data_IF_588689905923
#
_entry.id   IF_588689905923
#
_cell.length_a   1.000
_cell.length_b   1.000
_cell.length_c   1.000
_cell.angle_alpha   90.00
_cell.angle_beta   90.00
_cell.angle_gamma   90.00
#
_symmetry.space_group_name_H-M   'P 1'
#
loop_
_entity.id
_entity.type
_entity.pdbx_description
1 polymer ?
#
# COMPACT_ATOMS: atom_id res chain seq x y z
N UNK A 1 -52.12 64.26 19.51
CA UNK A 1 -52.60 63.47 21.12
C UNK A 1 -52.28 61.87 20.35
N UNK A 2 -51.71 61.04 20.87
CA UNK A 2 -50.08 60.79 22.02
C UNK A 2 -49.37 59.04 21.69
N UNK A 3 -48.26 58.99 21.83
CA UNK A 3 -47.42 59.20 21.97
C UNK A 3 -46.30 58.16 21.88
N UNK A 4 -45.05 58.80 21.18
CA UNK A 4 -43.72 57.67 21.09
C UNK A 4 -43.57 57.37 22.13
N UNK A 5 -43.60 55.75 22.26
CA UNK A 5 -42.87 55.20 22.84
C UNK A 5 -41.42 54.14 22.58
N UNK A 6 -40.25 55.24 22.67
CA UNK A 6 -38.98 54.26 22.16
C UNK A 6 -38.64 53.02 22.93
N UNK A 7 -38.54 52.02 22.14
CA UNK A 7 -38.12 51.04 23.04
C UNK A 7 -36.55 50.88 22.96
N UNK A 8 -36.05 51.41 24.15
CA UNK A 8 -34.67 51.02 24.49
C UNK A 8 -34.15 49.68 24.66
N UNK A 9 -33.42 49.81 23.63
CA UNK A 9 -32.82 48.56 23.23
C UNK A 9 -31.49 48.34 24.62
N UNK A 10 -31.64 47.66 25.60
CA UNK A 10 -30.51 47.19 26.77
C UNK A 10 -30.05 46.04 25.69
N UNK A 11 -28.94 46.44 25.41
CA UNK A 11 -27.57 45.37 24.89
C UNK A 11 -27.00 44.49 25.97
N UNK A 12 -27.37 43.86 26.23
CA UNK A 12 -26.94 42.90 27.26
C UNK A 12 -25.48 42.90 26.56
N UNK A 13 -24.45 43.06 27.20
CA UNK A 13 -22.92 42.73 27.23
C UNK A 13 -23.17 41.31 27.14
N UNK A 14 -22.42 40.73 25.44
CA UNK A 14 -22.33 39.11 25.56
C UNK A 14 -21.28 39.15 26.17
N UNK A 15 -21.49 37.87 27.35
CA UNK A 15 -20.18 37.47 27.85
C UNK A 15 -19.09 36.60 26.50
N UNK A 16 -18.24 37.50 26.41
CA UNK A 16 -17.10 37.11 25.50
C UNK A 16 -16.65 35.87 26.58
N UNK A 17 -17.04 34.64 26.07
CA UNK A 17 -16.15 33.52 26.93
C UNK A 17 -15.04 33.34 25.99
N UNK A 18 -14.34 33.92 26.51
CA UNK A 18 -13.11 33.14 26.33
C UNK A 18 -12.91 31.71 26.17
N UNK A 19 -13.18 31.40 24.98
CA UNK A 19 -13.41 29.97 24.53
C UNK A 19 -12.18 29.85 23.38
N UNK A 20 -11.25 28.90 23.67
CA UNK A 20 -10.65 28.75 22.92
C UNK A 20 -11.27 28.00 21.70
N UNK A 21 -10.80 28.68 20.59
CA UNK A 21 -11.77 28.06 19.21
C UNK A 21 -12.06 26.54 19.07
N UNK A 22 -12.57 25.65 19.29
CA UNK A 22 -12.99 24.12 18.73
C UNK A 22 -12.14 23.68 17.84
N UNK A 23 -11.40 22.75 17.76
CA UNK A 23 -10.79 21.96 16.53
C UNK A 23 -12.20 21.41 16.04
N UNK A 24 -12.46 21.40 14.73
CA UNK A 24 -13.10 20.96 13.78
C UNK A 24 -12.96 19.68 13.53
N UNK A 25 -14.02 18.60 13.21
CA UNK A 25 -13.72 17.38 12.51
C UNK A 25 -12.67 17.13 11.55
N UNK A 26 -11.52 16.30 11.94
CA UNK A 26 -10.83 16.27 11.16
C UNK A 26 -9.34 16.54 11.88
N UNK A 27 -9.28 17.55 12.82
CA UNK A 27 -8.15 18.45 13.42
C UNK A 27 -7.94 18.30 14.60
N UNK A 28 -6.81 17.54 15.44
CA UNK A 28 -6.36 17.49 16.49
C UNK A 28 -5.58 18.79 17.80
N UNK A 29 -5.88 18.97 18.77
CA UNK A 29 -5.53 20.30 19.27
C UNK A 29 -3.89 19.82 19.59
N UNK A 30 -2.82 20.84 19.50
CA UNK A 30 -1.69 20.94 19.64
C UNK A 30 -1.63 21.44 21.17
N UNK A 31 -1.52 21.42 22.06
CA UNK A 31 -0.92 22.37 23.27
C UNK A 31 0.93 22.28 23.55
N UNK A 32 1.10 23.61 22.59
CA UNK A 32 2.66 23.77 23.06
C UNK A 32 3.22 24.88 23.84
N UNK A 33 3.76 24.78 24.80
CA UNK A 33 4.36 25.82 25.55
C UNK A 33 3.52 27.43 26.19
N UNK A 34 2.05 27.30 25.86
CA UNK A 34 0.95 28.07 25.85
C UNK A 34 0.23 28.80 24.94
N UNK A 35 0.74 27.84 23.64
CA UNK A 35 0.11 28.41 22.81
C UNK A 35 -0.70 26.88 22.27
N UNK A 36 -1.84 27.24 21.87
CA UNK A 36 -3.55 26.32 21.18
C UNK A 36 -2.88 26.10 19.82
N UNK A 37 -3.20 25.19 19.13
CA UNK A 37 -3.17 25.26 17.69
C UNK A 37 -3.75 23.91 17.14
N UNK A 38 -4.76 23.97 16.12
CA UNK A 38 -5.74 22.65 15.59
C UNK A 38 -4.79 22.59 14.29
N UNK A 39 -3.88 21.18 14.61
CA UNK A 39 -3.52 20.71 13.20
C UNK A 39 -4.33 19.48 12.70
N UNK A 40 -4.37 19.35 11.34
CA UNK A 40 -5.03 18.17 10.20
C UNK A 40 -4.44 17.13 10.96
N UNK A 41 -5.68 16.06 10.86
CA UNK A 41 -5.02 14.67 10.73
C UNK A 41 -4.10 14.55 9.67
N UNK A 42 -2.96 13.57 9.90
CA UNK A 42 -2.13 13.30 9.43
C UNK A 42 -3.16 12.27 8.40
N UNK A 43 -2.48 12.22 7.02
CA UNK A 43 -2.62 10.95 6.20
C UNK A 43 -2.53 9.70 6.85
N UNK A 44 -3.40 8.60 6.45
CA UNK A 44 -3.45 7.55 7.82
C UNK A 44 -4.39 7.61 9.05
N UNK A 45 -5.09 8.70 9.31
CA UNK A 45 -5.90 9.14 10.70
C UNK A 45 -7.32 10.00 10.54
N UNK A 46 -7.81 9.84 11.03
CA UNK A 46 -9.21 10.45 10.72
C UNK A 46 -10.06 10.89 12.38
N UNK A 47 -10.51 12.12 12.64
CA UNK A 47 -11.12 12.49 13.56
C UNK A 47 -12.74 13.21 13.25
N UNK A 48 -13.80 12.50 13.50
CA UNK A 48 -14.86 12.61 12.76
C UNK A 48 -16.12 13.59 13.57
N UNK A 49 -15.32 13.94 15.14
CA UNK A 49 -16.34 14.81 15.47
C UNK A 49 -15.63 16.41 15.49
N UNK A 50 -16.20 16.84 16.58
CA UNK A 50 -15.57 18.18 17.15
C UNK A 50 -15.17 18.52 18.57
N UNK A 51 -14.36 18.93 18.87
CA UNK A 51 -13.27 18.35 20.06
C UNK A 51 -12.86 17.49 20.64
N UNK A 52 -12.63 16.60 19.52
CA UNK A 52 -11.78 15.40 19.99
C UNK A 52 -10.20 15.33 20.75
N UNK A 53 -9.66 15.19 21.34
CA UNK A 53 -8.60 15.13 21.52
C UNK A 53 -7.29 14.87 20.62
N UNK A 54 -7.68 13.91 19.52
CA UNK A 54 -7.00 12.97 18.98
C UNK A 54 -7.30 12.72 17.65
N UNK A 55 -6.44 12.44 16.95
CA UNK A 55 -6.84 11.99 15.78
C UNK A 55 -6.91 10.52 15.65
N UNK A 56 -7.59 9.84 15.43
CA UNK A 56 -8.11 8.02 15.56
C UNK A 56 -7.15 7.82 14.03
N UNK A 57 -6.10 6.47 14.43
CA UNK A 57 -5.53 6.20 12.93
C UNK A 57 -6.84 5.27 12.24
N UNK A 58 -6.99 5.26 11.25
CA UNK A 58 -7.75 4.26 10.59
C UNK A 58 -7.69 2.82 10.81
N UNK A 59 -8.97 2.27 11.09
CA UNK A 59 -9.15 0.61 11.29
C UNK A 59 -8.51 -0.24 10.49
N UNK A 60 -8.28 -1.78 10.32
CA UNK A 60 -7.57 -2.37 9.34
C UNK A 60 -8.67 -2.76 8.32
N UNK A 61 -8.38 -2.47 7.05
CA UNK A 61 -8.76 -2.35 5.56
C UNK A 61 -9.72 -1.25 5.69
N UNK A 62 -8.95 -0.25 5.91
CA UNK A 62 -9.34 1.16 5.59
C UNK A 62 -8.59 2.20 5.22
N UNK A 63 -7.95 2.92 4.90
CA UNK A 63 -7.42 4.24 4.41
C UNK A 63 -7.85 5.13 4.29
N UNK A 64 -6.92 6.45 4.74
CA UNK A 64 -7.26 7.96 4.26
C UNK A 64 -6.02 8.20 3.75
N UNK A 65 -5.45 8.84 2.34
CA UNK A 65 -4.82 9.40 1.99
C UNK A 65 -4.59 10.89 2.16
N UNK A 66 -5.94 11.60 2.61
CA UNK A 66 -5.58 12.94 2.73
C UNK A 66 -5.46 13.85 4.18
N UNK A 67 -4.89 14.69 4.32
CA UNK A 67 -4.72 15.46 5.53
C UNK A 67 -6.03 15.99 5.91
N UNK A 68 -6.57 16.09 7.02
CA UNK A 68 -7.70 16.73 7.93
C UNK A 68 -9.00 15.97 7.64
N UNK A 69 -9.13 14.46 7.26
CA UNK A 69 -9.78 13.69 6.59
C UNK A 69 -10.52 13.12 8.32
N UNK A 70 -11.89 13.16 7.95
CA UNK A 70 -13.68 13.38 8.92
C UNK A 70 -13.72 11.90 9.20
N UNK A 71 -13.27 10.94 8.09
CA UNK A 71 -13.81 9.27 7.83
C UNK A 71 -12.26 8.90 7.21
N UNK A 72 -12.03 7.41 7.53
CA UNK A 72 -11.13 6.34 6.31
C UNK A 72 -12.17 5.34 5.61
N UNK A 73 -11.75 5.67 4.15
CA UNK A 73 -12.63 4.91 3.05
C UNK A 73 -12.10 3.58 2.79
N UNK A 74 -13.23 2.56 3.13
CA UNK A 74 -12.99 1.35 3.35
C UNK A 74 -12.08 0.16 2.20
N UNK A 75 -11.86 -0.56 1.88
CA UNK A 75 -10.65 -1.40 0.86
C UNK A 75 -12.02 -1.94 0.33
N UNK A 76 -12.70 -1.35 -1.06
CA UNK A 76 -13.40 -2.55 -1.69
C UNK A 76 -12.38 -3.64 -2.26
N UNK A 77 -13.39 -4.68 -2.45
CA UNK A 77 -12.42 -5.72 -3.81
C UNK A 77 -11.31 -6.77 -2.81
N UNK A 78 -10.41 -6.69 -3.94
CA UNK A 78 -8.80 -7.08 -3.66
C UNK A 78 -7.96 -5.84 -3.39
N UNK A 79 -8.70 -5.09 -2.71
CA UNK A 79 -7.38 -3.99 -1.94
C UNK A 79 -6.84 -4.66 -0.97
N UNK A 80 -5.92 -4.21 -0.43
CA UNK A 80 -5.26 -3.94 0.76
C UNK A 80 -4.43 -2.91 1.39
N UNK A 81 -4.27 -2.32 2.26
CA UNK A 81 -3.77 -1.58 3.17
C UNK A 81 -2.02 -1.84 3.39
N UNK A 82 -1.37 -1.41 2.54
CA UNK A 82 -0.10 -1.70 2.32
C UNK A 82 0.76 -1.51 3.69
N UNK A 83 0.65 -0.74 4.77
CA UNK A 83 1.37 0.26 5.75
C UNK A 83 0.52 0.03 7.21
N UNK A 84 0.75 0.00 8.29
CA UNK A 84 0.03 -0.11 9.74
C UNK A 84 -0.64 1.57 9.60
N UNK A 85 0.55 2.61 8.58
CA UNK A 85 -0.01 3.93 8.77
C UNK A 85 -2.01 4.01 7.79
N UNK A 86 -1.98 2.94 6.82
CA UNK A 86 -3.33 2.94 6.62
C UNK A 86 -3.61 4.33 5.52
N UNK A 87 -2.77 4.71 4.38
CA UNK A 87 -2.57 6.08 3.67
C UNK A 87 -3.77 5.94 2.22
N UNK A 88 -3.07 4.06 2.10
CA UNK A 88 -3.96 4.34 0.56
C UNK A 88 -4.44 2.96 0.72
N UNK A 89 -5.76 2.76 0.03
CA UNK A 89 -6.00 1.30 -0.64
C UNK A 89 -5.43 1.09 -1.65
N UNK A 90 -4.69 -0.51 -1.92
CA UNK A 90 -4.07 -0.20 -2.97
C UNK A 90 -4.00 -1.86 -3.15
N UNK A 91 -4.50 -2.07 -4.62
CA UNK A 91 -5.55 -3.39 -5.55
C UNK A 91 -3.92 -4.36 -5.51
N UNK A 92 -4.92 -5.90 -4.90
CA UNK A 92 -3.25 -6.90 -4.92
C UNK A 92 -2.95 -7.25 -6.27
N UNK A 93 -3.61 -6.73 -7.59
CA UNK A 93 -2.45 -6.28 -8.86
C UNK A 93 -2.09 -4.78 -9.59
N UNK A 94 -1.76 -4.23 -8.25
CA UNK A 94 -0.85 -3.24 -8.62
C UNK A 94 0.49 -3.50 -8.56
N UNK A 95 1.09 -2.55 -9.29
CA UNK A 95 2.75 -2.82 -9.77
C UNK A 95 3.48 -2.87 -8.05
N UNK A 96 3.27 -2.21 -7.20
CA UNK A 96 4.11 -2.06 -5.87
C UNK A 96 3.57 -3.78 -5.21
N UNK A 97 2.70 -3.74 -4.85
CA UNK A 97 2.05 -5.12 -4.33
C UNK A 97 3.00 -6.66 -4.92
N UNK A 98 2.64 -6.11 -6.54
CA UNK A 98 3.05 -7.68 -6.86
C UNK A 98 4.62 -7.40 -7.29
N UNK A 99 5.36 -6.85 -7.02
CA UNK A 99 6.83 -5.88 -7.00
C UNK A 99 7.47 -6.68 -5.76
N UNK A 100 6.62 -6.48 -4.63
CA UNK A 100 6.96 -6.61 -3.02
C UNK A 100 6.59 -8.20 -2.79
N UNK A 101 5.56 -8.51 -3.45
CA UNK A 101 5.44 -10.25 -3.43
C UNK A 101 6.59 -11.25 -4.32
N UNK A 102 6.98 -10.84 -5.02
CA UNK A 102 8.04 -11.43 -6.18
C UNK A 102 9.18 -11.35 -5.92
N UNK A 103 9.82 -10.19 -5.05
CA UNK A 103 11.00 -9.95 -4.60
C UNK A 103 11.32 -10.86 -3.36
N UNK A 104 12.47 -11.37 -3.32
CA UNK A 104 13.01 -12.38 -2.64
C UNK A 104 13.53 -13.33 -3.45
N UNK A 105 14.29 -14.98 -2.24
CA UNK A 105 14.86 -15.89 -2.50
C UNK A 105 14.18 -17.16 -3.64
N UNK A 106 14.61 -17.91 -4.25
CA UNK A 106 14.31 -18.69 -4.79
C UNK A 106 15.22 -20.00 -5.31
N UNK A 107 14.42 -20.73 -4.98
CA UNK A 107 15.27 -22.21 -5.16
C UNK A 107 14.59 -23.62 -5.99
N UNK A 108 15.70 -23.81 -7.32
CA UNK A 108 14.49 -24.84 -8.03
C UNK A 108 14.94 -26.11 -7.53
N UNK A 109 14.15 -26.67 -6.71
CA UNK A 109 14.30 -27.93 -5.76
C UNK A 109 14.08 -29.59 -6.75
N UNK A 110 14.18 -29.37 -8.02
CA UNK A 110 14.31 -30.22 -8.35
C UNK A 110 15.53 -30.82 -8.73
N UNK A 111 16.54 -30.16 -8.31
CA UNK A 111 18.02 -30.85 -8.18
C UNK A 111 18.71 -30.77 -6.75
N UNK A 112 17.59 -30.70 -5.82
CA UNK A 112 18.17 -31.10 -4.43
C UNK A 112 18.90 -32.56 -4.28
N UNK A 113 19.14 -33.89 -4.67
CA UNK A 113 18.98 -34.62 -5.27
C UNK A 113 20.92 -34.67 -6.00
N UNK A 114 20.77 -34.08 -6.82
CA UNK A 114 21.90 -34.25 -7.85
C UNK A 114 21.97 -33.19 -9.06
N UNK A 115 23.11 -32.70 -9.14
CA UNK A 115 23.38 -31.92 -10.22
C UNK A 115 22.58 -30.29 -9.99
N UNK A 116 22.73 -29.68 -8.45
CA UNK A 116 22.61 -28.47 -8.31
C UNK A 116 24.07 -27.52 -8.15
N UNK A 117 23.70 -26.05 -8.67
CA UNK A 117 24.40 -25.35 -9.17
C UNK A 117 24.18 -24.21 -9.30
N UNK A 118 25.37 -22.92 -8.82
CA UNK A 118 24.66 -21.66 -9.13
C UNK A 118 23.32 -21.08 -9.45
N UNK A 119 22.90 -21.92 -10.53
CA UNK A 119 22.13 -21.45 -11.34
C UNK A 119 20.80 -21.52 -10.81
N UNK A 120 20.84 -22.64 -9.86
CA UNK A 120 18.98 -23.08 -9.52
C UNK A 120 18.73 -22.57 -7.78
N UNK A 121 19.71 -21.37 -7.73
CA UNK A 121 19.32 -20.26 -6.70
C UNK A 121 19.22 -18.98 -7.17
N UNK A 122 18.01 -18.60 -7.08
CA UNK A 122 17.43 -17.00 -7.74
C UNK A 122 17.64 -15.87 -6.63
N UNK A 123 17.74 -15.01 -6.65
CA UNK A 123 17.47 -13.58 -6.12
C UNK A 123 16.54 -12.74 -7.21
N UNK A 124 15.25 -12.43 -7.00
CA UNK A 124 14.28 -11.27 -7.76
C UNK A 124 14.51 -10.49 -7.18
N UNK A 125 14.68 -9.34 -7.20
CA UNK A 125 14.49 -8.10 -6.71
C UNK A 125 14.14 -6.99 -7.19
N UNK A 126 13.16 -5.44 -6.67
CA UNK A 126 12.69 -4.64 -7.69
C UNK A 126 14.14 -4.42 -8.14
N UNK A 127 13.84 -3.22 -9.66
CA UNK A 127 14.80 -2.68 -9.96
C UNK A 127 14.72 -1.44 -9.91
N UNK A 128 16.07 -0.95 -9.33
CA UNK A 128 16.18 0.80 -9.02
C UNK A 128 15.13 1.58 -10.15
N UNK A 129 14.47 2.26 -9.28
CA UNK A 129 14.02 3.79 -10.60
C UNK A 129 13.01 3.26 -10.88
N UNK A 130 12.56 2.18 -11.01
CA UNK A 130 11.19 1.30 -11.60
C UNK A 130 10.20 0.87 -10.63
N UNK A 131 9.23 0.71 -11.18
CA UNK A 131 7.70 0.53 -10.57
C UNK A 131 7.17 -0.78 -11.29
N UNK A 132 7.50 -1.07 -12.64
CA UNK A 132 7.26 -2.08 -12.85
C UNK A 132 8.10 -3.25 -13.25
N UNK A 133 9.61 -3.24 -13.22
CA UNK A 133 10.72 -3.78 -13.39
C UNK A 133 11.29 -4.43 -12.17
N UNK A 134 11.53 -5.33 -12.43
CA UNK A 134 12.54 -6.70 -11.62
C UNK A 134 13.69 -6.85 -11.92
N UNK A 135 14.29 -7.41 -11.15
CA UNK A 135 15.80 -8.29 -11.95
C UNK A 135 15.86 -9.59 -11.32
N UNK A 136 15.65 -10.40 -12.19
CA UNK A 136 16.25 -11.98 -12.02
C UNK A 136 17.95 -12.25 -11.64
N UNK A 137 18.41 -12.87 -10.48
CA UNK A 137 19.78 -12.74 -10.50
C UNK A 137 20.03 -14.29 -10.42
N UNK A 138 20.71 -15.23 -10.71
CA UNK A 138 21.11 -16.18 -10.20
C UNK A 138 22.81 -16.05 -9.14
N UNK A 139 23.22 -17.12 -8.57
CA UNK A 139 24.12 -17.24 -7.68
C UNK A 139 25.43 -17.48 -9.21
N UNK A 140 24.89 -17.62 -10.37
CA UNK A 140 26.52 -17.85 -10.86
C UNK A 140 26.69 -15.87 -11.67
N UNK A 141 25.96 -14.83 -11.14
CA UNK A 141 26.12 -13.48 -11.24
C UNK A 141 25.55 -13.42 -12.52
N UNK A 142 24.73 -14.19 -13.35
CA UNK A 142 23.86 -13.85 -14.37
C UNK A 142 22.50 -12.98 -14.19
N UNK A 143 22.28 -12.14 -14.92
CA UNK A 143 20.78 -11.52 -14.66
C UNK A 143 20.46 -11.08 -15.88
N UNK A 144 18.68 -10.96 -15.47
CA UNK A 144 17.90 -10.07 -17.00
C UNK A 144 16.78 -9.67 -15.80
N UNK A 145 16.41 -8.64 -16.68
CA UNK A 145 15.14 -7.57 -16.35
C UNK A 145 13.80 -8.77 -16.75
N UNK A 146 12.87 -8.33 -15.80
CA UNK A 146 11.52 -9.05 -16.09
C UNK A 146 10.80 -7.57 -15.49
N UNK A 147 9.52 -7.80 -16.48
CA UNK A 147 8.32 -6.81 -16.45
C UNK A 147 7.28 -7.24 -15.91
N UNK A 148 6.68 -6.23 -15.33
CA UNK A 148 5.12 -6.77 -15.00
C UNK A 148 4.37 -6.33 -16.15
N UNK A 149 3.01 -7.73 -16.69
CA UNK A 149 2.47 -7.42 -17.39
C UNK A 149 1.01 -6.40 -17.73
N UNK A 150 1.14 -5.67 -18.31
CA UNK A 150 -0.41 -4.99 -17.90
C UNK A 150 -1.47 -5.56 -17.83
N UNK A 151 -2.89 -5.51 -17.14
CA UNK A 151 -4.03 -6.67 -16.80
C UNK A 151 -5.07 -5.18 -16.45
N UNK A 152 -6.14 -4.71 -17.01
CA UNK A 152 -7.07 -3.90 -16.92
C UNK A 152 -6.76 -2.96 -16.60
N UNK A 153 -7.14 -2.60 -15.14
CA UNK A 153 -6.54 -0.99 -14.37
C UNK A 153 -5.62 -1.56 -13.78
N UNK A 154 -4.57 -2.39 -13.57
CA UNK A 154 -3.54 -2.97 -13.15
C UNK A 154 -2.55 -4.12 -13.47
N UNK A 155 -2.29 -4.78 -13.17
CA UNK A 155 -0.84 -5.66 -13.77
C UNK A 155 -1.38 -7.23 -13.71
N UNK A 156 -1.48 -8.20 -14.44
CA UNK A 156 -1.63 -9.78 -14.50
C UNK A 156 -0.72 -10.16 -13.31
N UNK A 157 -1.10 -10.41 -11.73
CA UNK A 157 -0.50 -11.54 -11.02
C UNK A 157 -0.21 -12.58 -11.23
N UNK A 158 -0.18 -13.60 -12.52
CA UNK A 158 -0.24 -15.17 -12.46
C UNK A 158 1.08 -15.33 -13.20
N UNK A 159 1.65 -14.29 -14.02
CA UNK A 159 2.24 -13.95 -15.27
C UNK A 159 3.58 -12.54 -14.95
N UNK A 160 4.92 -12.86 -15.55
CA UNK A 160 6.20 -11.61 -16.05
C UNK A 160 6.60 -12.09 -17.45
N UNK A 161 6.75 -10.63 -18.03
CA UNK A 161 7.33 -11.18 -19.26
C UNK A 161 8.92 -10.83 -18.69
N UNK A 162 9.54 -11.78 -19.77
CA UNK A 162 11.26 -12.07 -19.64
C UNK A 162 11.44 -10.75 -20.81
N UNK A 163 12.98 -10.14 -20.23
CA UNK A 163 12.91 -8.85 -21.40
C UNK A 163 14.36 -9.73 -21.99
N UNK A 164 14.78 -9.29 -23.76
CA UNK A 164 15.46 -9.39 -24.16
C UNK A 164 17.00 -10.14 -23.99
N UNK A 165 17.12 -8.92 -22.86
CA UNK A 165 18.59 -9.16 -22.22
C UNK A 165 18.99 -10.91 -21.33
N UNK A 166 18.37 -11.57 -21.08
CA UNK A 166 17.95 -12.77 -20.66
C UNK A 166 18.82 -13.72 -21.43
N UNK A 167 19.13 -14.78 -21.33
CA UNK A 167 20.29 -15.90 -22.59
C UNK A 167 19.48 -16.58 -22.92
N UNK A 168 18.00 -16.78 -22.44
CA UNK A 168 16.77 -17.85 -22.92
C UNK A 168 15.74 -17.45 -23.79
N UNK A 169 16.16 -15.60 -23.94
CA UNK A 169 14.91 -14.98 -24.92
C UNK A 169 14.84 -15.47 -26.16
N UNK A 170 15.70 -15.75 -26.83
CA UNK A 170 15.81 -16.35 -28.32
C UNK A 170 15.66 -17.30 -28.25
N UNK A 171 15.88 -18.40 -27.12
CA UNK A 171 14.77 -20.40 -27.21
C UNK A 171 13.66 -20.09 -26.99
N UNK A 172 12.89 -18.49 -26.69
CA UNK A 172 11.45 -18.69 -26.76
C UNK A 172 10.77 -18.31 -25.01
N UNK A 173 11.80 -18.31 -24.33
CA UNK A 173 11.64 -18.03 -22.61
C UNK A 173 11.25 -16.71 -22.50
N UNK A 174 10.01 -16.19 -23.28
CA UNK A 174 9.70 -15.04 -23.29
C UNK A 174 8.77 -14.49 -21.94
N UNK A 175 8.12 -15.30 -21.13
CA UNK A 175 7.07 -15.18 -19.86
C UNK A 175 7.95 -16.71 -18.90
N UNK A 176 7.22 -15.69 -17.35
CA UNK A 176 7.37 -17.05 -16.72
C UNK A 176 5.63 -16.61 -15.83
N UNK A 177 5.86 -17.79 -15.18
CA UNK A 177 4.25 -17.72 -14.39
C UNK A 177 4.74 -17.72 -13.35
N UNK A 178 3.75 -17.27 -11.97
CA UNK A 178 3.61 -16.92 -10.83
C UNK A 178 2.76 -18.11 -10.23
N UNK A 179 3.09 -18.97 -9.15
CA UNK A 179 2.17 -19.90 -8.65
C UNK A 179 1.72 -18.95 -7.20
N UNK A 180 1.02 -18.94 -6.46
CA UNK A 180 0.31 -18.02 -4.81
C UNK A 180 -0.08 -19.03 -3.80
N UNK A 181 0.32 -18.62 -2.85
CA UNK A 181 0.03 -19.59 -1.92
C UNK A 181 -1.62 -19.71 -1.58
N UNK A 182 -2.01 -20.64 -1.54
CA UNK A 182 -3.47 -20.97 -1.47
C UNK A 182 -3.64 -20.70 0.09
N UNK A 183 -3.65 -19.63 0.85
CA UNK A 183 -3.91 -18.97 2.06
C UNK A 183 -5.46 -19.01 2.41
N UNK A 184 -6.39 -19.55 3.61
CA UNK A 184 -7.29 -19.53 3.67
C UNK A 184 -8.23 -18.26 3.71
N UNK A 185 -9.20 -18.18 2.42
CA UNK A 185 -10.19 -17.08 1.67
C UNK A 185 -10.65 -16.40 2.53
N UNK A 186 -10.67 -16.58 3.90
CA UNK A 186 -10.86 -15.70 5.19
C UNK A 186 -9.84 -14.35 5.13
N UNK A 187 -8.54 -14.78 5.17
CA UNK A 187 -7.55 -13.78 5.40
C UNK A 187 -7.65 -13.14 4.51
N UNK A 188 -7.01 -11.28 5.48
CA UNK A 188 -7.11 -10.05 4.34
C UNK A 188 -5.76 -10.44 3.51
N UNK A 189 -4.83 -11.36 3.45
CA UNK A 189 -3.49 -11.52 3.41
C UNK A 189 -3.65 -12.94 2.59
N UNK A 190 -4.67 -13.23 2.20
CA UNK A 190 -4.81 -14.67 1.52
C UNK A 190 -4.18 -14.00 -0.04
N UNK A 191 -3.23 -15.44 -0.37
CA UNK A 191 -3.12 -15.45 -2.02
C UNK A 191 -2.24 -13.61 -2.26
N UNK A 192 -1.38 -13.65 -0.95
CA UNK A 192 -0.62 -12.29 -1.67
C UNK A 192 1.06 -12.87 -1.11
N UNK A 193 1.23 -13.89 -0.57
CA UNK A 193 2.41 -14.92 -0.64
C UNK A 193 2.50 -15.61 -2.17
N UNK A 194 4.10 -15.60 -2.64
CA UNK A 194 4.75 -16.43 -3.98
C UNK A 194 4.82 -17.77 -3.81
N UNK A 195 4.41 -18.49 -3.44
CA UNK A 195 4.80 -19.77 -3.69
C UNK A 195 5.85 -20.70 -4.37
N UNK A 196 6.11 -20.14 -5.92
CA UNK A 196 6.91 -20.39 -7.13
C UNK A 196 7.02 -19.51 -8.40
N UNK A 197 7.50 -19.38 -8.57
CA UNK A 197 7.76 -18.91 -10.37
C UNK A 197 8.83 -19.61 -11.28
N UNK A 198 8.30 -19.48 -12.17
CA UNK A 198 8.65 -20.26 -13.37
C UNK A 198 9.51 -19.64 -13.88
N UNK A 199 11.12 -20.73 -14.26
CA UNK A 199 12.03 -20.21 -14.90
C UNK A 199 12.09 -20.18 -16.06
N UNK A 200 13.55 -20.82 -17.16
CA UNK A 200 13.48 -21.06 -18.56
C UNK A 200 13.11 -22.88 -18.15
N UNK A 201 12.64 -23.27 -19.46
CA UNK A 201 12.44 -24.39 -19.54
C UNK A 201 10.79 -24.87 -18.78
N UNK A 202 10.11 -23.67 -18.08
CA UNK A 202 9.28 -23.88 -17.19
C UNK A 202 9.74 -24.70 -15.98
N UNK A 203 11.11 -24.76 -15.46
CA UNK A 203 11.36 -25.15 -14.18
C UNK A 203 10.75 -24.27 -12.91
N UNK A 204 9.94 -24.83 -12.15
CA UNK A 204 9.76 -24.14 -10.87
C UNK A 204 11.20 -23.86 -9.91
N UNK A 205 11.05 -22.56 -9.76
CA UNK A 205 12.05 -21.40 -8.40
C UNK A 205 10.79 -21.57 -7.38
N UNK A 206 10.82 -22.37 -6.34
CA UNK A 206 9.85 -22.41 -5.17
C UNK A 206 10.73 -21.01 -4.07
N UNK A 207 9.86 -20.55 -3.63
CA UNK A 207 10.21 -19.33 -2.50
C UNK A 207 11.31 -20.26 -1.36
N UNK A 208 12.07 -19.72 -1.30
CA UNK A 208 12.69 -19.50 0.65
C UNK A 208 13.31 -18.91 0.91
#
# INVERSE_FOLDING_TARGET
MAHLATLLFLVLPTLIYAGTTPCFAGYEPIFDSGSFTCTPCKPGFFQPGVNLESCYSCPEGHASSAAGSVACEFCYGNSTVPSKVQTACIARNSAENIVNALSGNYENMLYSGSGKNAWHYVQISAKEGSTTELIWSNQAGVTWILKLQPEGDGYNRDMFLVEPDSPYYNNGHTTGQVEWTIEDLDSFEAGNTVLSVTGPWNEPYTRV
#
